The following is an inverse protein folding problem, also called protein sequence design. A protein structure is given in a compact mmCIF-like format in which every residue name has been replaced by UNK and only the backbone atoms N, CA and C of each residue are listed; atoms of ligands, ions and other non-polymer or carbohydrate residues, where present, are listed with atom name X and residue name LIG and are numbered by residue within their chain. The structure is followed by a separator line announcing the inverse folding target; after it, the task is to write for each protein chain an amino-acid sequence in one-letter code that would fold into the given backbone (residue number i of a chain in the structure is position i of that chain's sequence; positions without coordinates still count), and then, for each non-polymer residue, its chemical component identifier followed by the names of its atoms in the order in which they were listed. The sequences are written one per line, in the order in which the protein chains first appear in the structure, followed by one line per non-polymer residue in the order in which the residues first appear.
data_IF_319376491718
#
_entry.id   IF_319376491718
#
_cell.length_a   1.000
_cell.length_b   1.000
_cell.length_c   1.000
_cell.angle_alpha   90.00
_cell.angle_beta   90.00
_cell.angle_gamma   90.00
#
_symmetry.space_group_name_H-M   'P 1'
#
loop_
_entity.id
_entity.type
_entity.pdbx_description
1 polymer ?
#
# COMPACT_ATOMS: atom_id res chain seq x y z
N UNK A 1 15.94 9.80 -29.98
CA UNK A 1 16.31 8.21 -29.15
C UNK A 1 16.99 7.93 -27.91
N UNK A 2 16.53 7.87 -26.96
CA UNK A 2 17.24 7.61 -25.75
C UNK A 2 15.99 7.17 -24.99
N UNK A 3 15.75 5.91 -24.63
CA UNK A 3 14.76 4.50 -24.33
C UNK A 3 16.19 4.38 -23.56
N UNK A 4 16.49 4.51 -22.23
CA UNK A 4 17.45 3.83 -21.15
C UNK A 4 18.02 4.81 -20.24
N UNK A 5 16.86 4.67 -19.07
CA UNK A 5 17.41 5.03 -17.84
C UNK A 5 16.60 4.97 -16.65
N UNK A 6 15.92 3.78 -16.85
CA UNK A 6 14.69 3.27 -15.74
C UNK A 6 14.91 1.60 -15.47
N UNK A 7 15.59 0.90 -15.75
CA UNK A 7 16.13 -0.16 -15.76
C UNK A 7 17.59 -0.07 -14.97
N UNK A 8 17.44 -0.28 -13.49
CA UNK A 8 18.74 -0.12 -12.72
C UNK A 8 18.46 0.24 -11.73
N UNK A 9 17.25 -0.16 -10.69
CA UNK A 9 17.48 0.03 -9.29
C UNK A 9 16.74 -1.42 -8.69
N UNK A 10 17.55 -2.75 -9.57
CA UNK A 10 16.98 -4.14 -8.86
C UNK A 10 18.06 -4.23 -8.01
N UNK A 11 18.12 -3.75 -7.09
CA UNK A 11 18.67 -3.66 -5.77
C UNK A 11 17.88 -4.40 -4.73
N UNK A 12 17.84 -5.88 -4.47
CA UNK A 12 17.66 -6.58 -3.38
C UNK A 12 16.16 -6.56 -3.25
N UNK A 13 15.44 -6.53 -4.37
CA UNK A 13 13.99 -7.12 -4.26
C UNK A 13 13.66 -8.18 -4.20
N UNK A 14 12.61 -9.03 -3.30
CA UNK A 14 11.95 -9.33 -3.95
C UNK A 14 11.12 -9.74 -4.71
N UNK A 15 11.34 -11.07 -6.16
CA UNK A 15 10.36 -10.82 -7.12
C UNK A 15 9.64 -10.33 -6.74
N UNK A 16 9.31 -9.15 -7.29
CA UNK A 16 7.48 -8.78 -7.15
C UNK A 16 7.77 -7.53 -6.44
N UNK A 17 8.23 -6.78 -5.49
CA UNK A 17 7.93 -5.84 -4.36
C UNK A 17 8.79 -5.08 -4.73
N UNK A 18 8.37 -3.55 -5.66
CA UNK A 18 8.99 -2.67 -5.35
C UNK A 18 8.96 -1.70 -4.23
N UNK A 19 10.34 -1.12 -3.17
CA UNK A 19 10.03 -0.31 -2.11
C UNK A 19 9.70 1.07 -3.00
N UNK A 20 8.70 1.63 -2.14
CA UNK A 20 8.33 2.69 -2.34
C UNK A 20 8.47 3.64 -1.17
N UNK A 21 8.75 3.31 0.10
CA UNK A 21 8.86 4.20 1.28
C UNK A 21 8.86 3.87 2.49
N UNK A 22 9.71 4.45 3.42
CA UNK A 22 9.98 3.82 4.83
C UNK A 22 9.71 5.44 5.89
N UNK A 23 9.04 5.33 6.83
CA UNK A 23 8.02 5.57 7.86
C UNK A 23 8.65 5.45 8.72
N UNK A 24 8.86 6.24 10.32
CA UNK A 24 8.53 6.09 11.66
C UNK A 24 7.15 6.40 12.07
N UNK A 25 6.44 5.84 12.56
CA UNK A 25 5.42 5.65 12.90
C UNK A 25 5.40 6.89 14.29
N UNK A 26 4.09 7.59 14.30
CA UNK A 26 3.98 9.27 15.65
C UNK A 26 3.60 8.13 16.38
N UNK A 27 3.31 9.17 17.94
CA UNK A 27 2.87 9.03 18.79
C UNK A 27 1.30 8.20 18.86
N UNK A 28 0.48 8.40 17.91
CA UNK A 28 -1.00 7.50 17.97
C UNK A 28 -1.16 6.52 17.55
N UNK A 29 0.40 6.10 16.70
CA UNK A 29 0.13 4.64 16.23
C UNK A 29 0.11 3.69 17.00
N UNK A 30 -0.96 2.55 16.39
CA UNK A 30 -1.64 1.23 16.85
C UNK A 30 -1.44 0.56 16.06
N UNK A 31 -0.88 -1.07 16.85
CA UNK A 31 -0.58 -1.90 16.12
C UNK A 31 -1.74 -2.67 15.40
N UNK A 32 -2.08 -3.88 15.03
CA UNK A 32 -3.34 -4.34 14.74
C UNK A 32 -4.40 -4.77 15.61
N UNK A 33 -3.46 -5.12 16.80
CA UNK A 33 -4.53 -5.38 18.07
C UNK A 33 -4.71 -4.37 19.06
N UNK A 34 -4.45 -2.86 18.39
CA UNK A 34 -5.29 -1.88 18.95
C UNK A 34 -3.75 -1.27 20.07
N UNK A 35 -2.89 -1.72 20.07
CA UNK A 35 -1.28 -1.21 21.16
C UNK A 35 -1.27 -0.69 20.59
N UNK A 36 -0.72 0.69 21.59
CA UNK A 36 -0.05 1.50 21.32
C UNK A 36 1.85 1.11 20.68
N UNK A 37 1.91 1.31 19.37
CA UNK A 37 3.31 1.36 18.74
C UNK A 37 4.16 2.38 18.25
N UNK A 38 4.12 3.61 19.28
CA UNK A 38 5.23 4.87 18.29
C UNK A 38 6.58 4.14 18.70
N UNK A 39 6.87 5.05 17.22
CA UNK A 39 8.72 4.51 16.71
C UNK A 39 8.58 3.10 16.62
N UNK A 40 7.61 2.36 16.07
CA UNK A 40 7.51 1.87 14.77
C UNK A 40 8.15 2.01 13.46
N UNK A 41 8.93 1.15 12.45
CA UNK A 41 9.67 1.33 11.48
C UNK A 41 8.50 0.92 10.71
N UNK A 42 8.47 1.09 9.23
CA UNK A 42 7.49 1.09 8.38
C UNK A 42 8.53 0.83 7.21
N UNK A 43 8.75 -0.60 6.35
CA UNK A 43 8.55 -0.53 4.73
C UNK A 43 7.90 -0.47 4.47
N UNK A 44 7.21 0.46 3.24
CA UNK A 44 5.99 0.08 2.13
C UNK A 44 6.28 -0.19 0.58
N UNK A 45 5.73 -1.34 0.04
CA UNK A 45 6.27 -1.75 -0.65
C UNK A 45 4.97 -1.61 -2.18
N UNK A 46 5.07 -2.06 -3.17
CA UNK A 46 3.57 -2.49 -3.94
C UNK A 46 4.53 -3.76 -5.10
N UNK A 47 3.34 -4.20 -5.26
CA UNK A 47 3.33 -5.88 -5.86
C UNK A 47 3.64 -4.97 -7.54
N UNK A 48 4.61 -5.48 -8.14
CA UNK A 48 4.50 -4.95 -9.99
C UNK A 48 3.86 -5.63 -10.83
N UNK A 49 3.98 -7.16 -10.37
CA UNK A 49 3.41 -8.48 -10.84
C UNK A 49 1.56 -8.47 -11.01
N UNK A 50 1.10 -8.18 -10.04
CA UNK A 50 -0.48 -8.15 -9.75
C UNK A 50 -0.99 -6.92 -10.16
N UNK A 51 -0.31 -5.80 -10.47
CA UNK A 51 -0.97 -4.43 -10.26
C UNK A 51 -2.33 -4.62 -11.74
N UNK A 52 -2.94 -3.84 -11.58
CA UNK A 52 -3.97 -4.41 -12.20
C UNK A 52 -4.61 -2.61 -12.77
N UNK A 53 -5.80 -2.66 -13.67
CA UNK A 53 -6.31 -1.23 -13.59
C UNK A 53 -7.75 -1.63 -14.19
N UNK A 54 -8.80 -1.83 -13.52
CA UNK A 54 -10.27 -1.63 -13.98
C UNK A 54 -10.70 -0.86 -14.85
N UNK A 55 -11.52 -0.92 -16.17
CA UNK A 55 -11.89 -0.07 -17.38
C UNK A 55 -12.64 1.04 -16.69
N UNK A 56 -12.97 1.15 -15.54
CA UNK A 56 -13.63 2.30 -14.86
C UNK A 56 -12.91 3.31 -14.79
N UNK A 57 -11.17 2.81 -14.63
CA UNK A 57 -9.70 4.02 -14.11
C UNK A 57 -9.90 3.31 -12.71
N UNK A 58 -10.33 2.58 -12.16
CA UNK A 58 -9.86 2.25 -10.66
C UNK A 58 -9.05 1.34 -10.85
N UNK A 59 -7.70 1.69 -10.02
CA UNK A 59 -6.32 0.83 -9.94
C UNK A 59 -6.24 -0.33 -8.69
N UNK A 60 -5.83 -1.30 -8.78
CA UNK A 60 -5.99 -2.53 -8.20
C UNK A 60 -4.45 -2.77 -7.62
N UNK A 61 -4.06 -1.80 -7.00
CA UNK A 61 -2.78 -2.15 -6.43
C UNK A 61 -2.57 -3.16 -4.85
N UNK A 62 -1.23 -4.03 -4.56
CA UNK A 62 -1.28 -4.44 -3.39
C UNK A 62 0.11 -3.97 -3.28
N UNK A 63 -0.26 -4.25 -1.72
CA UNK A 63 0.63 -2.93 -0.95
C UNK A 63 1.01 -3.84 0.14
N UNK A 64 2.95 -3.93 0.26
CA UNK A 64 3.00 -4.61 1.36
C UNK A 64 3.41 -3.70 2.57
N UNK A 65 3.47 -3.70 4.36
CA UNK A 65 3.81 -2.84 5.26
C UNK A 65 4.95 -3.91 5.99
N UNK A 66 5.79 -3.79 5.61
CA UNK A 66 6.84 -4.38 6.68
C UNK A 66 6.92 -3.59 8.22
N UNK A 67 6.99 -3.65 9.25
CA UNK A 67 6.79 -3.52 10.52
C UNK A 67 7.69 -4.02 11.29
N UNK A 68 8.60 -3.12 11.97
CA UNK A 68 9.48 -3.36 13.31
C UNK A 68 9.35 -2.45 14.27
N UNK A 69 8.86 -3.23 15.57
CA UNK A 69 9.35 -2.15 16.79
C UNK A 69 9.95 -2.58 17.73
N UNK A 70 10.98 -2.28 17.56
CA UNK A 70 11.90 -2.30 18.39
C UNK A 70 12.10 -2.42 19.65
N UNK A 71 11.49 -1.74 20.41
CA UNK A 71 11.09 -1.43 21.89
C UNK A 71 10.71 -2.94 22.56
N UNK A 72 9.76 -3.66 21.78
CA UNK A 72 9.09 -4.88 22.20
C UNK A 72 9.67 -6.08 21.25
N UNK A 73 10.92 -6.00 20.60
CA UNK A 73 11.20 -6.68 19.60
C UNK A 73 9.72 -7.51 18.64
N UNK A 74 8.90 -6.80 18.25
CA UNK A 74 7.91 -7.54 17.35
C UNK A 74 8.36 -7.00 15.95
N UNK A 75 7.81 -7.65 15.25
CA UNK A 75 8.11 -7.79 13.45
C UNK A 75 7.12 -8.54 13.15
N UNK A 76 5.66 -8.19 12.46
CA UNK A 76 5.10 -8.40 11.49
C UNK A 76 5.16 -7.79 9.85
N UNK A 77 4.46 -8.06 9.28
CA UNK A 77 4.00 -7.33 7.94
C UNK A 77 2.56 -7.61 7.33
N UNK A 78 1.89 -6.78 6.38
CA UNK A 78 0.52 -6.58 6.23
C UNK A 78 0.49 -6.70 4.31
N UNK A 79 0.05 -7.31 4.09
CA UNK A 79 -0.84 -6.72 2.38
C UNK A 79 -2.29 -7.03 2.27
N UNK A 80 -2.28 -5.54 1.93
CA UNK A 80 -3.44 -4.44 2.02
C UNK A 80 -3.93 -4.67 0.31
N UNK A 81 -5.08 -5.23 -0.07
CA UNK A 81 -5.50 -4.64 -1.61
C UNK A 81 -6.52 -3.68 -1.71
N UNK A 82 -6.26 -3.03 -2.47
CA UNK A 82 -6.74 -1.47 -2.69
C UNK A 82 -7.49 -1.23 -4.22
N UNK A 83 -8.64 -0.72 -3.82
CA UNK A 83 -8.88 0.09 -5.02
C UNK A 83 -8.53 1.81 -5.18
N UNK A 84 -8.31 2.22 -5.97
CA UNK A 84 -7.78 3.61 -5.90
C UNK A 84 -8.01 4.33 -7.15
N UNK A 85 -8.56 5.32 -6.88
CA UNK A 85 -8.76 6.03 -7.77
C UNK A 85 -8.33 7.57 -7.86
N UNK A 86 -7.22 7.77 -8.86
CA UNK A 86 -6.30 8.70 -8.77
C UNK A 86 -6.94 10.34 -9.23
N UNK A 87 -8.31 10.11 -10.47
CA UNK A 87 -8.40 11.41 -10.47
C UNK A 87 -9.41 12.04 -9.31
N UNK A 88 -10.02 11.05 -8.73
CA UNK A 88 -11.02 11.57 -7.51
C UNK A 88 -9.94 11.75 -6.48
N UNK A 89 -8.71 11.33 -6.18
CA UNK A 89 -8.35 11.44 -4.76
C UNK A 89 -9.23 10.58 -3.38
N UNK A 90 -9.26 9.04 -4.19
CA UNK A 90 -10.21 8.00 -3.06
C UNK A 90 -9.47 6.87 -3.27
N UNK A 91 -9.60 6.67 -2.17
CA UNK A 91 -9.19 5.15 -2.14
C UNK A 91 -10.03 4.22 -1.15
N UNK A 92 -9.81 2.44 -1.24
CA UNK A 92 -10.65 1.72 -0.57
C UNK A 92 -9.67 0.36 -0.08
N UNK A 93 -9.61 0.26 1.36
CA UNK A 93 -8.82 -0.76 1.15
C UNK A 93 -9.63 -1.99 1.23
N UNK A 94 -9.80 -3.02 0.53
CA UNK A 94 -10.49 -4.28 0.23
C UNK A 94 -10.33 -4.78 1.05
N UNK A 95 -9.15 -5.35 1.72
CA UNK A 95 -8.65 -6.45 2.16
C UNK A 95 -7.47 -6.15 2.67
N UNK A 96 -6.96 -6.47 4.26
CA UNK A 96 -5.83 -6.29 4.59
C UNK A 96 -5.44 -8.49 5.56
N UNK A 97 -4.32 -8.55 5.42
CA UNK A 97 -3.74 -9.82 5.35
C UNK A 97 -2.69 -9.43 6.33
N UNK A 98 -2.65 -9.99 7.47
CA UNK A 98 -1.73 -9.62 8.82
C UNK A 98 -0.74 -10.94 9.18
N UNK A 99 0.30 -10.81 8.81
CA UNK A 99 1.60 -12.00 9.17
C UNK A 99 2.34 -11.93 9.79
N UNK A 100 2.65 -13.22 10.31
CA UNK A 100 3.60 -13.52 11.69
C UNK A 100 5.65 -13.16 11.30
N UNK A 101 5.82 -12.81 10.21
CA UNK A 101 6.87 -12.96 9.73
C UNK A 101 6.85 -11.37 8.54
N UNK A 102 8.17 -10.36 8.74
CA UNK A 102 8.50 -9.80 7.44
C UNK A 102 8.20 -10.07 5.89
N UNK A 103 8.09 -9.33 4.55
CA UNK A 103 7.28 -9.70 3.69
C UNK A 103 6.32 -10.33 3.49
N UNK A 104 5.31 -10.40 4.23
CA UNK A 104 4.21 -11.34 3.85
C UNK A 104 4.30 -12.68 4.22
N UNK A 105 5.56 -13.20 5.20
CA UNK A 105 5.89 -13.85 5.41
C UNK A 105 5.27 -15.02 6.63
N UNK A 106 5.53 -16.56 7.00
CA UNK A 106 5.33 -16.65 8.39
C UNK A 106 3.84 -17.00 7.89
N UNK A 107 3.11 -17.46 9.53
CA UNK A 107 1.45 -17.52 9.43
C UNK A 107 0.91 -15.95 9.44
N UNK A 108 -0.85 -16.45 8.65
CA UNK A 108 -1.60 -15.45 8.75
C UNK A 108 -2.46 -15.35 9.89
N UNK A 109 -1.64 -14.11 10.65
CA UNK A 109 -2.71 -13.66 12.24
C UNK A 109 -3.78 -13.03 12.16
N UNK A 110 -3.91 -12.53 11.60
CA UNK A 110 -5.35 -12.14 10.66
C UNK A 110 -5.71 -11.50 9.64
N UNK A 111 -6.93 -11.44 9.22
CA UNK A 111 -7.58 -11.07 8.34
C UNK A 111 -8.97 -10.46 8.11
N UNK A 112 -8.84 -8.77 7.69
CA UNK A 112 -10.04 -8.21 7.69
C UNK A 112 -10.35 -7.06 6.43
N UNK A 113 -11.49 -7.69 5.94
CA UNK A 113 -12.08 -7.36 5.01
C UNK A 113 -12.79 -6.03 5.20
N UNK A 114 -12.81 -4.59 4.25
CA UNK A 114 -13.16 -3.07 4.37
C UNK A 114 -12.50 -2.94 5.98
N UNK A 115 -11.53 -2.88 6.30
CA UNK A 115 -11.02 -2.67 7.78
C UNK A 115 -11.50 -1.51 8.26
N UNK A 116 -11.94 -0.27 6.97
CA UNK A 116 -11.73 1.12 6.86
C UNK A 116 -13.31 1.77 6.65
N UNK A 117 -14.24 0.50 6.35
CA UNK A 117 -15.84 0.70 6.16
C UNK A 117 -15.71 2.04 4.60
N UNK A 118 -15.63 1.45 3.68
CA UNK A 118 -15.61 1.98 2.23
C UNK A 118 -14.60 3.00 1.95
N UNK A 119 -14.94 3.67 1.25
CA UNK A 119 -14.07 4.82 0.20
C UNK A 119 -13.48 5.87 1.36
N UNK A 120 -11.39 6.42 1.30
CA UNK A 120 -11.46 7.52 1.96
C UNK A 120 -11.12 8.53 0.80
N UNK A 121 -10.88 9.77 1.36
CA UNK A 121 -10.25 10.58 0.29
C UNK A 121 -9.28 10.72 0.77
N UNK A 122 -8.10 10.99 0.14
CA UNK A 122 -6.38 11.21 0.38
C UNK A 122 -6.16 12.88 -0.23
N UNK A 123 -5.00 13.50 -0.34
CA UNK A 123 -4.80 14.71 -0.91
C UNK A 123 -4.76 15.76 0.13
N UNK A 124 -4.63 16.80 -0.15
CA UNK A 124 -4.80 18.06 0.35
C UNK A 124 -5.82 19.32 0.47
N UNK A 125 -6.90 18.68 -0.05
CA UNK A 125 -8.16 19.30 0.60
C UNK A 125 -8.59 19.44 2.13
N UNK A 126 -8.82 21.14 1.81
CA UNK A 126 -8.90 21.46 3.65
C UNK A 126 -9.61 20.63 4.44
N UNK A 127 -9.33 20.49 5.63
CA UNK A 127 -9.59 19.43 6.77
C UNK A 127 -9.90 18.33 6.66
N UNK A 128 -8.82 17.24 6.33
CA UNK A 128 -8.91 16.36 6.46
C UNK A 128 -7.24 16.32 7.00
N UNK A 129 -7.46 15.54 7.83
CA UNK A 129 -6.09 15.09 8.89
C UNK A 129 -5.02 14.35 7.72
N UNK A 130 -3.79 14.61 7.36
CA UNK A 130 -3.12 14.33 6.81
C UNK A 130 -2.70 13.00 7.11
N UNK A 131 -3.64 11.97 7.45
CA UNK A 131 -3.50 10.49 8.00
C UNK A 131 -2.64 9.41 7.12
N UNK A 132 -1.91 8.59 6.88
CA UNK A 132 -1.03 7.47 6.53
C UNK A 132 -1.06 7.25 5.10
N UNK A 133 -2.75 6.94 4.94
CA UNK A 133 -3.10 6.37 3.54
C UNK A 133 -3.07 7.75 3.15
N UNK A 134 -3.02 9.41 3.48
CA UNK A 134 -3.55 10.25 2.45
C UNK A 134 -2.07 10.48 1.98
N UNK A 135 -0.98 10.43 2.43
CA UNK A 135 0.14 10.56 2.07
C UNK A 135 0.72 9.29 0.93
N UNK A 136 0.22 8.09 1.28
CA UNK A 136 1.12 6.58 0.12
C UNK A 136 -0.24 7.12 -0.63
N UNK A 137 -1.89 7.46 -0.70
CA UNK A 137 -2.38 7.60 -2.10
C UNK A 137 -1.88 8.61 -2.92
N UNK A 138 -1.16 9.44 -2.76
CA UNK A 138 -0.16 10.53 -3.71
C UNK A 138 0.50 10.04 -4.04
N UNK A 139 1.55 9.43 -3.51
CA UNK A 139 3.01 8.81 -4.01
C UNK A 139 2.59 7.64 -5.59
N UNK A 140 1.55 6.91 -4.73
CA UNK A 140 1.14 5.72 -5.73
C UNK A 140 0.64 6.27 -6.35
N UNK A 141 -0.56 7.22 -6.60
CA UNK A 141 -0.98 7.40 -7.59
C UNK A 141 0.12 8.15 -8.49
N UNK A 142 1.13 8.86 -8.52
CA UNK A 142 1.70 9.57 -9.20
C UNK A 142 2.58 8.63 -9.89
N UNK A 143 3.04 7.55 -8.87
CA UNK A 143 3.83 6.41 -10.07
C UNK A 143 2.72 5.65 -10.60
N UNK A 144 1.65 5.35 -10.44
CA UNK A 144 0.59 4.39 -11.14
C UNK A 144 -0.04 5.29 -12.50
N UNK A 145 0.12 6.45 -12.36
CA UNK A 145 -0.29 7.22 -13.63
C UNK A 145 1.08 7.54 -14.51
N UNK A 146 2.53 7.53 -13.91
CA UNK A 146 3.34 7.32 -14.98
C UNK A 146 3.96 6.02 -15.79
N UNK A 147 3.31 4.85 -14.95
CA UNK A 147 3.38 3.72 -15.83
C UNK A 147 2.07 3.31 -16.56
N UNK A 148 0.59 4.29 -16.56
CA UNK A 148 -0.17 4.01 -16.73
C UNK A 148 -0.81 2.92 -18.10
N UNK A 149 0.02 3.52 -19.23
CA UNK A 149 0.08 2.50 -20.69
C UNK A 149 0.32 1.08 -20.07
N UNK A 150 1.14 0.61 -19.61
CA UNK A 150 1.69 -0.84 -19.50
C UNK A 150 0.93 -1.47 -18.21
N UNK A 151 -0.26 -0.39 -17.85
CA UNK A 151 -0.57 -1.61 -16.53
C UNK A 151 -1.55 -2.48 -17.39
N UNK A 152 -1.75 -3.74 -17.54
CA UNK A 152 -2.92 -4.32 -17.76
C UNK A 152 -4.65 -4.39 -17.21
N UNK A 153 -5.53 -3.92 -17.93
CA UNK A 153 -6.62 -3.75 -17.71
C UNK A 153 -7.68 -4.78 -18.37
N UNK A 154 -8.18 -4.49 -16.63
CA UNK A 154 -9.19 -5.88 -16.36
C UNK A 154 -10.41 -5.40 -16.97
N UNK A 155 -11.29 -6.42 -17.54
CA UNK A 155 -12.84 -6.20 -18.08
C UNK A 155 -13.62 -7.07 -16.60
N UNK A 156 -14.42 -6.49 -16.55
CA UNK A 156 -15.51 -7.20 -15.80
C UNK A 156 -16.39 -6.72 -14.23
N UNK A 157 -17.46 -6.52 -13.67
CA UNK A 157 -18.07 -5.75 -12.43
C UNK A 157 -17.23 -5.95 -11.74
N UNK A 158 -16.97 -4.79 -10.39
CA UNK A 158 -16.31 -4.38 -9.76
C UNK A 158 -18.02 -4.74 -8.54
N UNK A 159 -17.39 -6.26 -8.38
CA UNK A 159 -18.67 -6.42 -7.16
C UNK A 159 -17.64 -6.30 -6.25
N UNK A 160 -17.81 -5.04 -5.57
CA UNK A 160 -17.99 -4.49 -3.78
C UNK A 160 -19.10 -4.49 -3.33
#
# INVERSE_FOLDING_TARGET
MLISALLLVASNGWAGWLHIDSIVMGPDFRDYKGRKAQGTKMKVYIEDTKLTKHETGVYEPYLLSDLSYKKRKRYYSTISEFDLHCNEDILQVVKTTVYSKPMGKGEVLEELNDPFQGWWVFGSRKGYRHGFYSHFGEQICKLLLSIDQNIPVRKGDHDH
#
